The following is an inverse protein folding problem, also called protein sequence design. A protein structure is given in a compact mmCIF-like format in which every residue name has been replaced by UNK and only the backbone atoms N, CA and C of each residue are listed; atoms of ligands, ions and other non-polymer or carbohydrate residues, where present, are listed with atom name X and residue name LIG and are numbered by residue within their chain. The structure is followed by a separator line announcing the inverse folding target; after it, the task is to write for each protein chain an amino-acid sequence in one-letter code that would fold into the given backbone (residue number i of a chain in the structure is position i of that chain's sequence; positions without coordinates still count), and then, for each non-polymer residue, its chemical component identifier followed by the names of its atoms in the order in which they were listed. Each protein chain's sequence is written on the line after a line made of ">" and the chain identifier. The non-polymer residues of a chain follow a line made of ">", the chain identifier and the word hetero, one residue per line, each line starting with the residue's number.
data_IF_900689376756
#
_entry.id   IF_900689376756
#
_cell.length_a   1.000
_cell.length_b   1.000
_cell.length_c   1.000
_cell.angle_alpha   90.00
_cell.angle_beta   90.00
_cell.angle_gamma   90.00
#
_symmetry.space_group_name_H-M   'P 1'
#
loop_
_entity.id
_entity.type
_entity.pdbx_description
1 polymer ?
#
# COMPACT_ATOMS: atom_id res chain seq x y z
N UNK A 1 6.47 -0.42 -26.46
CA UNK A 1 7.28 -0.36 -24.78
C UNK A 1 6.45 -1.39 -24.29
N UNK A 2 7.12 -2.41 -23.50
CA UNK A 2 6.80 -3.34 -22.78
C UNK A 2 7.03 -2.98 -21.59
N UNK A 3 5.66 -2.63 -20.78
CA UNK A 3 4.97 -2.78 -19.18
C UNK A 3 6.10 -3.40 -18.28
N UNK A 4 7.27 -3.77 -18.22
CA UNK A 4 7.60 -4.89 -17.22
C UNK A 4 6.84 -4.56 -15.47
N UNK A 5 6.04 -5.18 -15.93
CA UNK A 5 5.09 -5.22 -14.18
C UNK A 5 6.31 -5.98 -13.22
N UNK A 6 7.61 -5.66 -13.17
CA UNK A 6 8.01 -6.42 -12.29
C UNK A 6 7.57 -6.28 -10.96
N UNK A 7 7.13 -7.30 -10.35
CA UNK A 7 6.93 -7.37 -9.14
C UNK A 7 7.74 -6.72 -8.39
N UNK A 8 8.59 -5.69 -8.44
CA UNK A 8 9.92 -5.22 -7.46
C UNK A 8 9.42 -4.73 -6.35
N UNK A 9 8.17 -5.07 -5.51
CA UNK A 9 7.89 -4.80 -4.12
C UNK A 9 7.92 -5.72 -3.44
N UNK A 10 8.06 -6.98 -3.65
CA UNK A 10 7.98 -8.09 -3.06
C UNK A 10 9.29 -8.89 -2.59
N UNK A 11 10.72 -8.57 -3.11
CA UNK A 11 11.76 -9.42 -2.96
C UNK A 11 12.68 -8.91 -1.30
N UNK A 12 11.71 -9.80 -0.82
CA UNK A 12 12.43 -9.85 1.01
C UNK A 12 11.30 -10.60 1.81
N UNK A 13 10.24 -10.42 1.22
CA UNK A 13 8.75 -11.21 1.51
C UNK A 13 8.53 -12.61 0.99
N UNK A 14 7.60 -13.05 2.07
CA UNK A 14 6.95 -14.38 1.54
C UNK A 14 5.99 -14.23 1.04
N UNK A 15 5.45 -15.04 -0.35
CA UNK A 15 4.51 -15.07 -1.32
C UNK A 15 3.55 -15.93 -0.73
N UNK A 16 2.23 -15.25 -0.62
CA UNK A 16 1.06 -15.79 0.33
C UNK A 16 -0.17 -16.13 -0.75
N UNK A 17 -0.59 -16.91 -0.94
CA UNK A 17 -1.83 -17.72 -1.56
C UNK A 17 -3.04 -16.59 -1.11
N UNK A 18 -3.46 -15.63 -1.64
CA UNK A 18 -4.42 -14.63 -1.20
C UNK A 18 -5.54 -13.79 -2.50
N UNK A 19 -6.37 -13.87 -2.17
CA UNK A 19 -7.49 -13.52 -3.27
C UNK A 19 -7.75 -12.74 -2.40
N UNK A 20 -7.82 -11.02 -2.64
CA UNK A 20 -8.31 -9.89 -2.68
C UNK A 20 -9.95 -10.19 -2.69
N UNK A 21 -11.02 -9.64 -1.91
CA UNK A 21 -12.66 -9.53 -1.70
C UNK A 21 -12.43 -8.50 -3.20
N UNK A 22 -13.33 -9.37 -4.03
CA UNK A 22 -13.84 -7.89 -5.45
C UNK A 22 -15.03 -7.27 -4.81
N UNK A 23 -15.74 -7.36 -4.17
CA UNK A 23 -16.76 -6.21 -4.02
C UNK A 23 -16.40 -5.08 -3.46
N UNK A 24 -15.85 -4.85 -2.69
CA UNK A 24 -14.36 -4.22 -2.16
C UNK A 24 -14.09 -3.22 -3.28
N UNK A 25 -13.31 -3.61 -4.24
CA UNK A 25 -12.53 -3.43 -5.11
C UNK A 25 -13.40 -2.52 -6.40
N UNK A 26 -14.92 -2.90 -6.05
CA UNK A 26 -15.73 -2.52 -7.34
C UNK A 26 -16.31 -1.17 -6.66
N UNK A 27 -16.16 -1.24 -5.75
CA UNK A 27 -16.74 0.07 -4.83
C UNK A 27 -15.69 1.38 -5.19
N UNK A 28 -14.56 1.08 -5.81
CA UNK A 28 -13.49 1.72 -6.42
C UNK A 28 -13.76 2.42 -7.51
N UNK A 29 -14.45 1.74 -8.30
CA UNK A 29 -14.47 1.86 -9.78
C UNK A 29 -14.44 3.33 -10.66
N UNK A 30 -14.60 4.31 -9.58
CA UNK A 30 -15.29 5.30 -10.03
C UNK A 30 -14.15 6.93 -9.43
N UNK A 31 -12.60 5.88 -9.39
CA UNK A 31 -11.85 6.95 -8.32
C UNK A 31 -11.46 7.99 -9.09
N UNK A 32 -10.97 8.96 -8.56
CA UNK A 32 -10.01 10.65 -9.04
C UNK A 32 -8.63 9.22 -9.19
N UNK A 33 -8.11 10.24 -9.70
CA UNK A 33 -6.42 10.09 -9.39
C UNK A 33 -5.36 10.05 -7.97
N UNK A 34 -5.47 8.72 -7.85
CA UNK A 34 -5.04 8.40 -6.33
C UNK A 34 -3.92 8.19 -6.21
N UNK A 35 -2.86 8.63 -5.01
CA UNK A 35 -1.47 8.25 -5.03
C UNK A 35 -1.70 7.28 -3.62
N UNK A 36 -1.12 6.33 -3.34
CA UNK A 36 -0.79 5.79 -2.15
C UNK A 36 0.66 5.21 -2.26
N UNK A 37 1.08 5.45 -1.33
CA UNK A 37 2.47 5.30 -0.15
C UNK A 37 2.45 4.18 0.91
N UNK A 38 3.10 3.36 0.58
CA UNK A 38 3.34 1.93 1.56
C UNK A 38 4.60 2.37 2.48
N UNK A 39 4.64 2.52 3.26
CA UNK A 39 5.97 2.54 4.35
C UNK A 39 6.22 1.26 5.02
N UNK A 40 7.61 0.58 4.47
CA UNK A 40 7.91 -0.71 4.90
C UNK A 40 8.74 -0.80 5.07
N UNK A 41 9.67 -2.22 5.89
CA UNK A 41 10.82 -2.88 5.69
C UNK A 41 10.91 -4.07 6.33
N UNK A 42 11.74 -4.77 5.51
CA UNK A 42 11.86 -6.25 5.25
C UNK A 42 12.49 -6.83 6.72
N UNK A 43 13.09 -5.90 7.99
CA UNK A 43 13.24 -6.35 9.09
C UNK A 43 12.45 -6.36 9.65
N UNK A 44 10.92 -5.86 9.88
CA UNK A 44 10.01 -6.02 10.36
C UNK A 44 8.90 -6.91 10.62
N UNK A 45 8.60 -7.17 11.69
CA UNK A 45 8.02 -8.71 11.64
C UNK A 45 6.66 -8.23 11.15
N UNK A 46 6.01 -7.29 11.86
CA UNK A 46 5.09 -6.86 10.94
C UNK A 46 4.08 -6.28 9.58
N UNK A 47 5.67 -5.86 9.19
CA UNK A 47 5.88 -5.79 7.40
C UNK A 47 5.33 -6.94 7.16
N UNK A 48 6.52 -8.08 7.55
CA UNK A 48 6.39 -9.34 6.79
C UNK A 48 4.86 -10.01 6.72
N UNK A 49 4.24 -9.99 7.95
CA UNK A 49 3.00 -10.60 8.00
C UNK A 49 1.79 -9.20 7.32
N UNK A 50 1.82 -8.66 7.13
CA UNK A 50 0.79 -7.70 6.08
C UNK A 50 1.52 -7.30 4.61
N UNK A 51 2.58 -6.81 4.67
CA UNK A 51 3.25 -6.65 3.02
C UNK A 51 2.64 -7.26 2.18
N UNK A 52 2.74 -8.86 2.08
CA UNK A 52 2.31 -9.03 0.85
C UNK A 52 1.08 -9.15 0.44
N UNK A 53 -0.08 -9.19 1.63
CA UNK A 53 -1.40 -8.81 1.26
C UNK A 53 -1.64 -7.86 0.53
N UNK A 54 -1.24 -7.00 1.27
CA UNK A 54 -1.46 -5.49 0.78
C UNK A 54 -0.46 -5.35 -0.59
N UNK A 55 0.29 -5.88 -0.94
CA UNK A 55 1.05 -5.90 -2.18
C UNK A 55 0.08 -6.71 -3.28
N UNK A 56 -0.55 -7.70 -3.01
CA UNK A 56 -1.70 -8.41 -3.93
C UNK A 56 -2.93 -7.57 -4.07
N UNK A 57 -3.59 -6.71 -2.88
CA UNK A 57 -4.47 -5.78 -3.27
C UNK A 57 -4.07 -4.80 -4.42
N UNK A 58 -2.91 -4.10 -4.02
CA UNK A 58 -2.28 -3.23 -4.96
C UNK A 58 -2.03 -3.71 -6.54
N UNK A 59 -1.78 -4.84 -6.31
CA UNK A 59 -1.59 -5.28 -7.96
C UNK A 59 -2.92 -5.44 -8.98
N UNK A 60 -4.27 -5.68 -7.54
CA UNK A 60 -5.35 -5.83 -7.82
C UNK A 60 -6.38 -4.22 -8.63
N UNK A 61 -5.45 -3.68 -7.27
CA UNK A 61 -5.97 -1.76 -7.86
C UNK A 61 -5.58 -1.66 -8.94
N UNK A 62 -4.01 -1.85 -9.55
CA UNK A 62 -3.40 -1.33 -10.35
C UNK A 62 -3.82 -1.81 -12.05
N UNK A 63 -5.12 -3.57 -11.83
CA UNK A 63 -5.78 -3.93 -12.44
C UNK A 63 -6.75 -3.35 -13.20
N UNK A 64 -7.34 -2.66 -12.20
CA UNK A 64 -8.76 -2.35 -12.34
C UNK A 64 -9.08 -0.49 -12.33
N UNK A 65 -7.84 0.22 -11.78
CA UNK A 65 -7.62 1.40 -11.60
C UNK A 65 -6.25 1.90 -12.60
N UNK A 66 -6.57 2.04 -13.84
CA UNK A 66 -4.91 2.31 -14.67
C UNK A 66 -4.68 4.13 -13.87
N UNK A 67 -5.43 4.59 -13.52
CA UNK A 67 -4.42 6.10 -13.29
C UNK A 67 -3.72 5.86 -11.72
N UNK A 68 -3.78 4.85 -11.32
CA UNK A 68 -3.51 4.59 -9.33
C UNK A 68 -1.95 4.79 -9.46
N UNK A 69 -1.67 5.54 -8.85
CA UNK A 69 -0.54 5.49 -8.31
C UNK A 69 0.29 4.83 -7.57
N UNK A 70 1.28 3.99 -7.28
CA UNK A 70 1.52 3.06 -6.08
C UNK A 70 2.64 3.10 -5.92
N UNK A 71 3.51 3.46 -4.63
CA UNK A 71 5.00 3.85 -4.05
C UNK A 71 5.08 3.29 -3.07
N UNK A 72 5.98 1.99 -3.14
CA UNK A 72 6.55 1.49 -2.00
C UNK A 72 8.16 2.40 -1.19
N UNK A 73 7.85 2.37 0.12
CA UNK A 73 8.72 3.26 0.44
C UNK A 73 9.25 2.16 1.54
N UNK A 74 10.68 2.00 1.35
CA UNK A 74 11.47 1.46 2.22
C UNK A 74 11.92 1.90 3.35
N UNK A 75 12.08 1.92 4.21
CA UNK A 75 12.86 2.75 5.80
C UNK A 75 13.96 1.58 6.38
N UNK A 76 14.82 2.18 7.01
CA UNK A 76 15.70 1.84 7.69
C UNK A 76 15.46 1.62 9.12
N UNK A 77 16.29 1.08 9.79
CA UNK A 77 16.20 0.82 11.40
C UNK A 77 15.54 1.67 12.48
N UNK A 78 15.89 2.82 11.62
CA UNK A 78 15.56 4.19 12.38
C UNK A 78 13.47 5.11 12.13
N UNK A 79 13.00 4.05 10.95
CA UNK A 79 12.22 4.40 10.60
C UNK A 79 12.29 5.87 9.75
N UNK A 80 13.21 5.92 9.15
CA UNK A 80 13.62 7.03 7.82
C UNK A 80 13.56 6.63 6.27
N UNK A 81 13.36 7.50 5.77
CA UNK A 81 13.33 7.03 4.18
C UNK A 81 14.77 8.39 3.59
N UNK A 82 15.06 7.81 2.31
CA UNK A 82 15.98 9.13 1.92
C UNK A 82 15.58 10.50 1.24
N UNK A 83 14.25 9.88 0.95
CA UNK A 83 13.10 11.46 0.59
C UNK A 83 12.71 12.38 1.12
N UNK A 84 12.71 11.70 3.08
CA UNK A 84 12.07 12.57 4.24
C UNK A 84 10.66 12.71 4.16
N UNK A 85 9.92 11.19 2.93
CA UNK A 85 8.96 11.05 3.08
C UNK A 85 7.94 10.81 4.31
N UNK A 86 8.98 10.19 5.60
CA UNK A 86 8.30 9.37 6.77
C UNK A 86 8.70 10.32 7.80
N UNK A 87 9.11 12.10 7.49
CA UNK A 87 8.94 12.84 8.35
C UNK A 87 7.83 13.79 7.65
N UNK A 88 7.58 14.27 6.29
CA UNK A 88 6.37 14.41 6.25
C UNK A 88 5.23 14.11 6.43
N UNK A 89 5.13 13.02 6.79
CA UNK A 89 3.57 12.59 6.77
C UNK A 89 3.59 11.50 8.33
N UNK A 90 4.42 12.01 8.84
CA UNK A 90 4.53 11.90 10.24
C UNK A 90 4.52 9.84 10.53
N UNK A 91 5.27 9.35 9.81
CA UNK A 91 5.58 7.87 9.99
C UNK A 91 6.26 7.51 11.24
N UNK A 92 5.72 7.20 12.30
CA UNK A 92 6.24 6.30 13.71
C UNK A 92 6.39 5.00 13.37
N UNK A 93 5.72 4.48 12.66
CA UNK A 93 5.20 2.61 12.80
C UNK A 93 4.72 2.32 11.54
N UNK A 94 5.24 1.10 10.88
CA UNK A 94 5.42 -0.11 9.85
C UNK A 94 4.80 -1.15 9.73
N UNK A 95 3.49 -1.36 9.19
CA UNK A 95 3.44 -1.11 7.71
C UNK A 95 2.66 -0.08 7.96
N UNK A 96 2.83 1.70 7.31
CA UNK A 96 2.01 2.13 6.96
C UNK A 96 1.16 2.80 5.92
N UNK A 97 0.59 2.68 5.19
CA UNK A 97 -0.47 3.16 3.88
C UNK A 97 -1.13 4.75 3.94
N UNK A 98 -0.61 5.39 3.36
CA UNK A 98 -1.29 6.98 3.11
C UNK A 98 -1.78 6.60 1.57
N UNK A 99 -3.18 7.18 1.57
CA UNK A 99 -4.08 7.07 0.27
C UNK A 99 -4.00 8.75 0.17
N UNK A 100 -4.05 9.14 -0.95
CA UNK A 100 -4.08 10.95 -1.07
C UNK A 100 -4.63 10.98 -2.43
N UNK A 101 -5.86 11.36 -2.47
CA UNK A 101 -7.04 11.74 -2.94
C UNK A 101 -7.48 12.86 -3.40
N UNK A 102 -6.49 14.23 -4.33
CA UNK A 102 -7.14 15.24 -4.53
C UNK A 102 -7.02 16.06 -3.21
N UNK A 103 -7.47 16.74 -2.00
CA UNK A 103 -7.43 17.05 -1.06
C UNK A 103 -7.55 16.32 0.18
N UNK A 104 -8.10 15.12 -0.20
CA UNK A 104 -8.35 14.25 1.10
C UNK A 104 -7.06 13.11 1.55
N UNK A 105 -6.74 12.86 2.54
CA UNK A 105 -5.38 12.35 2.93
C UNK A 105 -6.05 11.31 4.03
N UNK A 106 -6.04 9.85 3.81
CA UNK A 106 -6.26 8.22 4.10
C UNK A 106 -4.86 8.16 4.83
N UNK A 107 -4.95 7.85 6.19
CA UNK A 107 -3.63 6.97 6.52
C UNK A 107 -3.97 5.84 7.78
N UNK A 108 -3.78 4.33 7.26
CA UNK A 108 -3.89 3.09 8.12
C UNK A 108 -2.80 2.60 8.22
N UNK A 109 -2.28 2.03 9.77
CA UNK A 109 -1.21 2.27 10.47
C UNK A 109 -1.27 0.85 11.32
N UNK A 110 0.11 0.20 10.50
CA UNK A 110 0.05 -1.47 11.17
C UNK A 110 -0.94 -2.62 11.25
N UNK A 111 -2.20 -2.38 11.54
CA UNK A 111 -2.97 -3.71 11.38
C UNK A 111 -4.47 -2.71 10.89
N UNK A 112 -5.24 -3.73 10.02
CA UNK A 112 -6.53 -3.27 9.58
C UNK A 112 -7.57 -3.60 10.37
N UNK A 113 -8.65 -2.14 10.60
CA UNK A 113 -9.83 -2.46 11.50
C UNK A 113 -10.48 -3.35 11.71
N UNK A 114 -10.80 -3.65 10.37
CA UNK A 114 -12.17 -4.94 9.95
C UNK A 114 -10.85 -5.94 8.88
N UNK A 115 -10.84 -5.68 7.51
CA UNK A 115 -9.50 -5.91 6.61
C UNK A 115 -9.02 -4.72 5.92
N UNK A 116 -7.70 -5.30 5.39
CA UNK A 116 -7.27 -4.17 4.39
C UNK A 116 -8.02 -3.78 3.25
N UNK A 117 -8.78 -4.67 2.96
CA UNK A 117 -9.99 -4.21 1.93
C UNK A 117 -10.65 -3.41 2.13
N UNK A 118 -11.30 -3.50 3.22
CA UNK A 118 -12.69 -2.84 3.51
C UNK A 118 -11.98 -1.81 4.29
N UNK A 119 -10.82 -1.49 5.15
CA UNK A 119 -10.10 0.06 5.39
C UNK A 119 -10.04 0.77 4.48
N UNK A 120 -9.18 0.04 3.44
CA UNK A 120 -8.86 0.94 2.03
C UNK A 120 -9.87 1.50 1.61
N UNK A 121 -11.09 0.51 1.35
CA UNK A 121 -12.74 1.51 0.64
C UNK A 121 -12.75 2.54 1.41
N UNK A 122 -12.87 2.15 2.93
CA UNK A 122 -13.52 3.46 3.52
C UNK A 122 -12.97 4.92 3.43
N UNK A 123 -11.14 4.48 2.60
CA UNK A 123 -10.44 5.67 2.22
C UNK A 123 -10.98 6.14 0.96
N UNK A 124 -11.80 5.17 0.23
CA UNK A 124 -11.61 5.92 -1.33
C UNK A 124 -12.83 6.69 -1.52
#
# INVERSE_FOLDING_TARGET
>A
MLVLAVCFGLQGYRAVNYAPQKTALQAIQELKPTKILLFHAKWCGDCQKHVPFISNIFSQLQTIIPQVEINQIEVDYNKQDQNGLTKQFKITKIPTIIILRGKHLCKLTEYPKVTWEDDMADCF
#
